data_IF_460212114430
#
_entry.id   IF_460212114430
#
_cell.length_a   1.000
_cell.length_b   1.000
_cell.length_c   1.000
_cell.angle_alpha   90.00
_cell.angle_beta   90.00
_cell.angle_gamma   90.00
#
_symmetry.space_group_name_H-M   'P 1'
#
loop_
_entity.id
_entity.type
_entity.pdbx_description
1 polymer ?
#
# COMPACT_ATOMS: atom_id res chain seq x y z
N UNK A 1 7.37 8.12 -20.36
CA UNK A 1 7.81 7.27 -19.93
C UNK A 1 7.05 6.53 -18.73
N UNK A 2 6.29 5.26 -18.59
CA UNK A 2 6.38 4.77 -17.88
C UNK A 2 7.08 4.47 -16.69
N UNK A 3 7.02 5.10 -15.25
CA UNK A 3 8.16 4.74 -14.28
C UNK A 3 6.92 4.52 -12.55
N UNK A 4 7.82 3.70 -12.64
CA UNK A 4 7.29 2.86 -10.91
C UNK A 4 8.15 3.06 -9.86
N UNK A 5 7.53 2.75 -8.57
CA UNK A 5 8.43 2.66 -7.75
C UNK A 5 8.40 1.53 -6.74
N UNK A 6 9.60 1.22 -6.31
CA UNK A 6 9.28 0.48 -4.94
C UNK A 6 9.73 1.29 -3.55
N UNK A 7 9.03 1.27 -2.52
CA UNK A 7 9.10 1.86 -1.84
C UNK A 7 9.28 0.82 -0.28
N UNK A 8 10.37 0.47 0.17
CA UNK A 8 10.93 -0.74 1.56
C UNK A 8 11.11 -0.04 2.73
N UNK A 9 10.83 -0.33 3.68
CA UNK A 9 11.19 0.30 5.05
C UNK A 9 12.45 -0.81 5.51
N UNK A 10 13.50 0.29 5.51
CA UNK A 10 14.59 0.04 6.22
C UNK A 10 14.66 -0.30 8.00
N UNK A 11 14.79 -0.94 8.65
CA UNK A 11 14.40 -0.94 10.03
C UNK A 11 16.11 -1.42 11.01
N UNK A 12 16.57 -0.55 11.49
CA UNK A 12 17.93 -0.11 12.40
C UNK A 12 19.00 -1.26 11.64
N UNK A 13 19.23 -0.86 10.24
CA UNK A 13 19.88 -1.54 8.89
C UNK A 13 19.37 -2.82 8.34
N UNK A 14 18.37 -2.83 8.60
CA UNK A 14 17.74 -4.27 7.60
C UNK A 14 16.44 -3.47 6.70
N UNK A 15 16.68 -4.45 5.46
CA UNK A 15 15.92 -4.05 4.43
C UNK A 15 14.76 -5.21 4.38
N UNK A 16 13.42 -4.78 4.97
CA UNK A 16 12.24 -5.66 5.16
C UNK A 16 11.83 -6.50 3.99
N UNK A 17 11.30 -7.17 3.66
CA UNK A 17 10.40 -7.64 2.79
C UNK A 17 11.01 -7.62 1.14
N UNK A 18 12.45 -7.62 1.08
CA UNK A 18 12.83 -7.79 -0.23
C UNK A 18 12.57 -8.19 -1.45
N UNK A 19 11.98 -9.68 -1.34
CA UNK A 19 12.03 -10.82 -1.97
C UNK A 19 10.17 -10.59 -2.74
N UNK A 20 9.26 -10.41 -2.22
CA UNK A 20 8.04 -9.41 -1.88
C UNK A 20 8.27 -8.16 -3.04
N UNK A 21 9.02 -6.90 -2.84
CA UNK A 21 9.59 -6.18 -3.33
C UNK A 21 10.40 -6.42 -5.19
N UNK A 22 11.28 -7.13 -5.13
CA UNK A 22 11.78 -7.73 -6.20
C UNK A 22 10.68 -8.33 -6.83
N UNK A 23 9.58 -9.28 -5.98
CA UNK A 23 8.59 -10.10 -6.97
C UNK A 23 7.68 -8.58 -7.72
N UNK A 24 6.82 -7.58 -7.37
CA UNK A 24 6.22 -7.05 -7.35
C UNK A 24 6.80 -6.35 -8.55
N UNK A 25 8.41 -5.60 -8.59
CA UNK A 25 9.10 -5.18 -9.56
C UNK A 25 9.01 -5.76 -10.43
N UNK A 26 9.25 -6.81 -10.98
CA UNK A 26 9.49 -7.67 -11.75
C UNK A 26 7.99 -8.09 -12.57
N UNK A 27 7.23 -8.36 -11.83
CA UNK A 27 5.49 -8.52 -12.29
C UNK A 27 5.25 -6.99 -12.96
N UNK A 28 5.66 -5.92 -12.25
CA UNK A 28 5.28 -4.99 -13.05
C UNK A 28 6.00 -4.99 -14.60
N UNK A 29 7.55 -5.00 -14.37
CA UNK A 29 8.04 -4.82 -15.67
C UNK A 29 7.99 -6.17 -16.46
N UNK A 30 7.77 -7.17 -16.12
CA UNK A 30 7.31 -8.35 -17.45
C UNK A 30 6.21 -7.82 -17.98
N UNK A 31 4.97 -7.19 -17.02
CA UNK A 31 3.91 -6.69 -17.98
C UNK A 31 4.04 -5.77 -18.68
N UNK A 32 4.86 -4.30 -19.05
CA UNK A 32 4.94 -3.95 -19.26
C UNK A 32 6.04 -3.77 -20.56
N UNK A 33 6.95 -4.49 -19.79
CA UNK A 33 8.27 -4.82 -20.77
C UNK A 33 8.56 -6.38 -21.04
N UNK A 34 7.82 -7.36 -21.48
CA UNK A 34 8.03 -8.58 -21.29
C UNK A 34 9.56 -9.53 -21.40
N UNK A 35 10.22 -8.15 -22.47
CA UNK A 35 11.48 -8.68 -22.98
C UNK A 35 12.57 -8.08 -22.15
N UNK A 36 12.35 -7.29 -21.10
CA UNK A 36 13.62 -6.75 -20.60
C UNK A 36 13.86 -7.87 -19.17
N UNK A 37 15.03 -7.88 -19.10
CA UNK A 37 15.78 -9.17 -17.90
C UNK A 37 15.31 -8.64 -16.43
N UNK A 38 15.00 -9.51 -15.70
CA UNK A 38 14.32 -9.28 -13.87
C UNK A 38 15.30 -8.59 -12.88
N UNK A 39 15.02 -7.93 -12.34
CA UNK A 39 16.30 -7.17 -11.73
C UNK A 39 16.28 -7.82 -10.57
N UNK A 40 17.61 -7.64 -9.92
CA UNK A 40 17.58 -7.67 -8.69
C UNK A 40 18.04 -6.88 -7.61
N UNK A 41 17.69 -6.23 -6.42
CA UNK A 41 17.45 -5.32 -5.37
C UNK A 41 18.32 -5.36 -5.11
N UNK A 42 19.26 -6.75 -4.81
CA UNK A 42 20.68 -6.32 -3.77
C UNK A 42 21.47 -5.75 -4.46
N UNK A 43 21.57 -5.65 -5.73
CA UNK A 43 22.70 -5.01 -6.40
C UNK A 43 22.88 -3.68 -6.30
N UNK A 44 21.62 -2.49 -5.79
CA UNK A 44 21.28 -1.63 -6.07
C UNK A 44 20.98 -0.53 -4.43
N UNK A 45 21.04 -1.64 -3.73
CA UNK A 45 20.99 -1.29 -1.85
C UNK A 45 21.82 -0.61 -2.21
N UNK A 46 22.09 1.15 -1.30
CA UNK A 46 22.74 1.74 -1.02
C UNK A 46 23.59 1.35 0.97
N UNK A 47 24.40 2.32 0.55
CA UNK A 47 24.72 2.24 2.05
C UNK A 47 23.96 2.57 2.99
N UNK A 48 23.52 1.30 3.73
CA UNK A 48 21.96 1.47 4.93
C UNK A 48 22.25 1.91 6.10
N UNK A 49 21.58 2.94 6.91
CA UNK A 49 21.72 3.25 7.99
C UNK A 49 21.62 2.39 9.04
N UNK A 50 22.31 2.33 10.15
CA UNK A 50 22.08 1.46 11.32
C UNK A 50 21.46 1.46 12.18
N UNK A 51 20.67 2.56 12.48
CA UNK A 51 19.40 3.21 13.19
C UNK A 51 18.92 3.83 12.67
N UNK A 52 17.17 3.78 13.73
CA UNK A 52 16.35 4.32 13.10
C UNK A 52 15.17 3.71 11.64
N UNK A 53 14.07 4.33 11.44
CA UNK A 53 13.24 3.68 10.20
C UNK A 53 13.69 4.62 9.62
N UNK A 54 13.57 4.19 8.14
CA UNK A 54 14.11 4.30 7.18
C UNK A 54 13.31 4.40 5.87
N UNK A 55 13.05 4.85 4.62
CA UNK A 55 12.29 4.98 3.40
C UNK A 55 12.85 5.04 2.70
N UNK A 56 13.85 3.54 2.42
CA UNK A 56 14.40 3.41 0.54
C UNK A 56 13.20 3.30 -0.17
N UNK A 57 13.69 4.46 -0.88
CA UNK A 57 12.47 4.34 -2.59
C UNK A 57 13.36 4.59 -3.85
N UNK A 58 12.61 3.50 -4.52
CA UNK A 58 13.53 2.61 -6.06
C UNK A 58 12.59 3.04 -6.55
N UNK A 59 13.30 4.00 -7.92
CA UNK A 59 12.58 4.04 -9.28
C UNK A 59 13.21 3.20 -10.33
N UNK A 60 12.23 3.08 -10.83
CA UNK A 60 12.73 2.09 -11.87
C UNK A 60 11.64 1.77 -13.25
N UNK A 61 11.84 1.56 -14.78
CA UNK A 61 11.67 1.96 -16.03
C UNK A 61 11.80 0.59 -16.77
N UNK A 62 11.62 0.66 -17.88
CA UNK A 62 12.35 0.06 -18.89
C UNK A 62 13.70 -0.85 -18.90
N UNK A 63 14.45 0.47 -18.74
CA UNK A 63 15.97 0.25 -18.72
C UNK A 63 16.72 -0.27 -17.51
N UNK A 64 15.50 -0.69 -16.69
CA UNK A 64 16.01 -1.00 -15.35
C UNK A 64 16.39 0.28 -13.92
N UNK A 65 17.20 0.48 -12.61
CA UNK A 65 16.20 0.87 -12.01
C UNK A 65 17.03 2.48 -12.28
N UNK A 66 16.51 3.49 -12.02
CA UNK A 66 17.01 4.80 -12.63
C UNK A 66 17.48 6.26 -11.30
N UNK A 67 16.54 5.35 -10.39
CA UNK A 67 17.30 6.48 -9.02
C UNK A 67 16.85 5.51 -7.25
N UNK A 68 17.65 5.50 -6.37
CA UNK A 68 17.33 5.11 -5.24
C UNK A 68 18.04 6.42 -4.61
N UNK A 69 16.58 6.34 -3.32
CA UNK A 69 16.86 7.29 -2.42
C UNK A 69 16.80 6.06 -1.23
N UNK A 70 17.59 6.81 0.15
CA UNK A 70 17.07 6.49 1.49
C UNK A 70 17.27 7.87 2.17
N UNK A 71 15.88 7.46 2.96
CA UNK A 71 16.09 8.67 3.99
C UNK A 71 15.10 8.24 5.11
N UNK A 72 15.45 9.81 6.41
CA UNK A 72 14.93 8.86 7.44
C UNK A 72 12.99 9.14 7.61
N UNK A 73 12.74 8.07 8.16
CA UNK A 73 10.76 8.14 7.68
C UNK A 73 10.43 7.90 9.42
N UNK A 74 9.21 8.80 9.32
CA UNK A 74 8.09 8.95 10.48
C UNK A 74 7.16 8.64 9.64
N UNK A 75 6.53 7.79 10.58
CA UNK A 75 5.07 7.28 10.47
C UNK A 75 3.73 9.15 10.63
N UNK A 76 3.03 9.22 9.57
CA UNK A 76 1.98 10.40 10.01
C UNK A 76 1.06 9.29 10.62
N UNK A 77 0.29 9.91 11.78
CA UNK A 77 -0.56 9.47 12.05
C UNK A 77 -1.82 9.13 11.23
N UNK A 78 -2.70 8.78 11.31
CA UNK A 78 -4.55 8.33 10.77
C UNK A 78 -5.26 8.25 11.63
N UNK A 79 -6.23 8.98 11.99
CA UNK A 79 -7.44 8.99 13.04
C UNK A 79 -8.51 9.21 12.48
N UNK A 80 -8.90 8.81 11.20
CA UNK A 80 -9.91 9.50 10.39
C UNK A 80 -9.72 9.35 9.04
N UNK A 81 -11.53 8.14 8.46
CA UNK A 81 -10.84 8.46 7.13
C UNK A 81 -12.35 8.71 6.22
N UNK A 82 -12.24 9.24 5.38
CA UNK A 82 -13.09 9.60 4.16
C UNK A 82 -13.64 8.69 3.03
N UNK A 83 -14.81 8.22 3.39
CA UNK A 83 -15.22 7.00 2.10
C UNK A 83 -15.09 7.95 1.28
N UNK A 84 -14.69 7.59 0.17
CA UNK A 84 -14.95 8.10 -1.25
C UNK A 84 -15.05 7.43 -2.22
N UNK A 85 -16.26 7.05 -3.17
CA UNK A 85 -16.32 6.12 -4.24
C UNK A 85 -16.08 6.75 -5.84
N UNK A 86 -14.89 6.20 -6.12
CA UNK A 86 -14.18 5.99 -7.24
C UNK A 86 -13.89 4.95 -8.34
N UNK A 87 -15.26 4.27 -9.03
CA UNK A 87 -15.19 3.25 -9.87
C UNK A 87 -14.13 3.15 -11.10
N UNK A 88 -13.75 4.60 -11.55
CA UNK A 88 -12.92 4.52 -12.60
C UNK A 88 -11.46 4.54 -12.57
N UNK A 89 -11.29 4.35 -11.09
CA UNK A 89 -9.59 4.72 -10.42
C UNK A 89 -8.54 3.43 -11.01
N UNK A 90 -7.75 3.53 -12.05
CA UNK A 90 -6.92 2.49 -11.73
C UNK A 90 -5.37 2.91 -11.37
N UNK A 91 -4.99 2.09 -10.17
CA UNK A 91 -3.57 2.36 -10.13
C UNK A 91 -2.97 0.58 -9.25
N UNK A 92 -3.63 -0.50 -10.57
CA UNK A 92 -2.92 -1.53 -10.00
C UNK A 92 -1.59 -2.08 -9.97
N UNK A 93 -0.74 -1.12 -10.82
CA UNK A 93 0.78 -1.17 -10.73
C UNK A 93 1.23 0.33 -9.51
N UNK A 94 2.46 0.06 -8.94
CA UNK A 94 2.28 1.18 -7.83
C UNK A 94 3.52 2.61 -9.18
N UNK A 95 2.82 3.30 -9.36
CA UNK A 95 3.19 4.40 -10.78
C UNK A 95 3.87 5.41 -9.74
N UNK A 96 4.91 6.31 -10.63
CA UNK A 96 5.13 7.58 -10.41
C UNK A 96 4.25 8.61 -10.16
N UNK A 97 3.23 8.39 -11.06
CA UNK A 97 2.28 9.52 -11.33
C UNK A 97 0.73 8.71 -10.57
N UNK A 98 0.96 9.74 -9.52
CA UNK A 98 -0.50 9.49 -8.84
C UNK A 98 -1.22 10.31 -8.66
N UNK A 99 -1.84 10.90 -9.68
CA UNK A 99 -2.45 12.36 -9.87
C UNK A 99 -4.21 11.96 -9.99
N UNK A 100 -3.99 11.06 -10.58
CA UNK A 100 -5.58 10.03 -9.96
C UNK A 100 -5.89 10.11 -8.27
N UNK A 101 -5.23 9.70 -7.55
CA UNK A 101 -4.91 9.27 -6.16
C UNK A 101 -4.83 10.43 -5.78
N UNK A 102 -3.73 11.41 -6.14
CA UNK A 102 -4.00 12.59 -5.28
C UNK A 102 -5.06 14.12 -5.52
N UNK A 103 -6.16 13.51 -6.83
CA UNK A 103 -6.95 14.12 -6.48
C UNK A 103 -7.96 13.64 -5.80
N UNK A 104 -8.23 12.52 -5.71
CA UNK A 104 -8.84 11.93 -4.97
C UNK A 104 -9.19 12.23 -3.14
N UNK A 105 -7.39 12.01 -2.59
CA UNK A 105 -7.67 12.25 -1.66
C UNK A 105 -7.74 14.23 -0.65
N UNK A 106 -7.63 14.78 -2.77
CA UNK A 106 -7.99 16.25 -2.16
C UNK A 106 -9.50 16.14 -1.78
N UNK A 107 -9.88 15.29 -2.03
CA UNK A 107 -11.53 15.40 -1.60
C UNK A 107 -12.20 14.91 -0.16
N UNK A 108 -11.02 14.46 0.88
CA UNK A 108 -10.75 13.93 2.02
C UNK A 108 -11.71 14.87 2.74
N UNK A 109 -11.94 16.27 2.72
CA UNK A 109 -12.31 17.10 3.35
C UNK A 109 -11.69 17.34 4.87
N UNK A 110 -11.97 17.76 5.95
CA UNK A 110 -11.38 17.64 7.15
C UNK A 110 -10.52 16.00 7.65
N UNK A 111 -10.95 15.13 7.46
CA UNK A 111 -10.21 13.72 7.99
C UNK A 111 -8.67 13.72 6.85
N UNK A 112 -8.23 12.57 7.70
CA UNK A 112 -6.67 12.30 7.26
C UNK A 112 -6.63 11.94 6.20
N UNK A 113 -7.03 10.86 5.92
CA UNK A 113 -6.86 9.87 4.36
C UNK A 113 -8.33 9.90 3.95
N UNK A 114 -8.04 9.31 3.11
CA UNK A 114 -9.28 8.46 2.76
C UNK A 114 -9.14 6.78 2.17
N UNK A 115 -10.60 6.37 2.30
CA UNK A 115 -11.21 4.74 2.22
C UNK A 115 -11.72 4.85 0.83
N UNK A 116 -10.81 4.71 -0.33
CA UNK A 116 -11.46 4.03 -1.78
C UNK A 116 -12.33 3.04 -1.65
N UNK A 117 -13.81 3.50 -2.30
CA UNK A 117 -15.14 2.24 -2.52
C UNK A 117 -14.86 2.38 -4.19
N UNK A 118 -15.05 1.14 -4.35
CA UNK A 118 -14.94 0.67 -5.90
C UNK A 118 -16.32 -0.41 -6.36
N UNK A 119 -17.36 0.43 -7.10
CA UNK A 119 -18.69 -0.82 -6.96
C UNK A 119 -18.64 -1.30 -5.94
N UNK A 120 -19.54 -0.34 -5.11
CA UNK A 120 -19.52 -0.68 -3.92
C UNK A 120 -18.67 -1.85 -2.75
N UNK A 121 -17.13 -1.90 -3.38
CA UNK A 121 -16.88 -2.66 -2.71
C UNK A 121 -15.70 -1.73 -1.31
N UNK A 122 -15.09 -1.99 -0.63
CA UNK A 122 -13.62 -1.54 -0.33
C UNK A 122 -12.39 -1.84 -1.15
N UNK A 123 -11.70 -1.17 -1.11
CA UNK A 123 -10.34 -1.20 -1.87
C UNK A 123 -9.29 -0.88 -1.27
N UNK A 124 -8.53 0.11 -0.62
CA UNK A 124 -7.31 0.70 -0.27
C UNK A 124 -7.53 2.31 0.61
N UNK A 125 -6.95 2.97 0.93
CA UNK A 125 -6.38 4.30 1.24
C UNK A 125 -5.48 4.58 0.30
N UNK A 126 -5.51 5.99 0.32
CA UNK A 126 -4.46 6.99 -0.41
C UNK A 126 -3.08 6.34 -0.13
N UNK A 127 -2.62 5.82 0.62
CA UNK A 127 -1.03 4.97 1.11
C UNK A 127 -0.75 3.76 1.37
N UNK A 128 -2.12 3.11 1.63
CA UNK A 128 -2.22 1.96 2.35
C UNK A 128 -3.22 0.87 1.91
N UNK A 129 -3.22 0.05 2.15
CA UNK A 129 -4.16 -1.06 2.15
C UNK A 129 -4.77 -1.44 3.42
N UNK A 130 -5.81 -2.09 3.50
CA UNK A 130 -6.81 -2.05 4.34
C UNK A 130 -7.03 -4.10 5.30
N UNK A 131 -7.18 -4.10 6.38
CA UNK A 131 -7.97 -4.99 7.26
C UNK A 131 -8.88 -4.68 8.07
N UNK A 132 -9.92 -5.42 7.93
CA UNK A 132 -11.10 -4.99 8.93
C UNK A 132 -10.99 -6.56 10.02
N UNK A 133 -11.49 -6.46 11.26
CA UNK A 133 -11.52 -7.33 12.12
C UNK A 133 -13.15 -7.66 12.22
N UNK A 134 -13.37 -8.75 12.32
CA UNK A 134 -14.98 -8.89 12.29
C UNK A 134 -15.33 -9.73 13.80
N UNK A 135 -14.54 -9.51 14.71
CA UNK A 135 -14.18 -10.50 15.81
C UNK A 135 -13.66 -11.97 16.02
N UNK A 136 -13.41 -12.37 15.36
CA UNK A 136 -12.27 -13.83 15.03
C UNK A 136 -11.37 -13.43 13.99
N UNK A 137 -11.58 -12.89 12.90
CA UNK A 137 -10.71 -13.33 11.95
C UNK A 137 -10.44 -11.76 10.94
N UNK A 138 -9.37 -11.30 10.52
CA UNK A 138 -8.96 -9.94 9.22
C UNK A 138 -8.89 -10.49 8.46
N UNK A 139 -9.80 -9.25 7.58
CA UNK A 139 -10.56 -9.45 6.43
C UNK A 139 -9.59 -8.56 5.51
N UNK A 140 -8.82 -8.63 4.47
CA UNK A 140 -8.44 -7.55 4.01
C UNK A 140 -9.55 -7.89 2.18
N UNK A 141 -9.36 -6.83 1.74
CA UNK A 141 -9.95 -7.05 0.12
C UNK A 141 -9.75 -7.50 -0.77
N UNK A 142 -10.68 -8.58 -1.68
CA UNK A 142 -9.94 -9.33 -2.61
C UNK A 142 -9.73 -8.89 -3.80
N UNK A 143 -9.98 -7.34 -4.13
CA UNK A 143 -9.87 -6.59 -5.24
C UNK A 143 -9.48 -4.93 -5.17
N UNK A 144 -8.19 -5.28 -4.45
CA UNK A 144 -7.26 -3.96 -3.47
C UNK A 144 -6.68 -3.00 -4.90
N UNK A 145 -6.91 -1.46 -4.46
CA UNK A 145 -6.34 -0.83 -5.60
C UNK A 145 -4.80 -1.15 -5.91
N UNK A 146 -4.16 -1.18 -5.04
CA UNK A 146 -2.62 -1.70 -5.60
C UNK A 146 -2.60 -3.25 -4.46
N UNK A 147 -1.93 -4.53 -5.06
CA UNK A 147 -1.53 -5.36 -4.44
C UNK A 147 -0.38 -5.12 -3.52
N UNK A 148 -0.29 -4.48 -2.51
CA UNK A 148 0.85 -4.23 -1.46
C UNK A 148 1.84 -5.40 -0.98
N UNK A 149 3.24 -5.18 -1.08
CA UNK A 149 4.08 -5.96 -0.36
C UNK A 149 3.79 -6.40 0.84
N UNK A 150 3.50 -5.31 1.68
CA UNK A 150 3.13 -6.51 3.29
C UNK A 150 1.70 -6.82 3.13
N UNK A 151 0.75 -6.54 1.93
CA UNK A 151 -0.73 -7.69 2.54
C UNK A 151 -0.17 -8.90 1.25
N UNK A 152 0.52 -9.15 0.70
CA UNK A 152 1.12 -10.39 0.16
C UNK A 152 1.64 -11.29 1.40
N UNK A 153 2.87 -10.63 2.20
CA UNK A 153 3.44 -11.52 3.08
C UNK A 153 2.41 -11.47 4.78
N UNK A 154 1.52 -10.73 4.53
CA UNK A 154 0.35 -11.23 6.06
C UNK A 154 -0.63 -12.52 5.35
N UNK A 155 -0.98 -12.48 4.08
CA UNK A 155 -1.77 -13.30 3.24
C UNK A 155 -0.90 -14.74 3.45
N UNK A 156 0.38 -14.89 3.06
CA UNK A 156 1.73 -16.20 3.14
C UNK A 156 1.64 -16.33 4.34
N UNK A 157 1.12 -15.49 5.66
CA UNK A 157 1.71 -16.08 6.91
C UNK A 157 0.16 -16.21 7.53
N UNK A 158 -0.42 -16.22 6.53
CA UNK A 158 -2.07 -16.74 6.96
C UNK A 158 -2.86 -15.76 7.97
N UNK A 159 -2.35 -14.30 8.08
CA UNK A 159 -2.80 -13.53 9.01
C UNK A 159 -4.32 -13.09 8.76
N UNK A 160 -4.31 -12.87 7.42
CA UNK A 160 -4.84 -12.05 6.69
C UNK A 160 -5.63 -12.97 5.28
N UNK A 161 -7.30 -12.64 5.64
CA UNK A 161 -8.01 -13.54 4.16
C UNK A 161 -8.66 -12.39 3.72
N UNK A 162 -8.50 -13.02 2.60
CA UNK A 162 -9.37 -12.19 1.58
C UNK A 162 -10.55 -12.31 1.74
N UNK A 163 -11.04 -11.39 1.08
CA UNK A 163 -12.93 -11.23 1.10
C UNK A 163 -13.55 -9.97 0.28
N UNK A 164 -14.70 -10.15 -0.56
CA UNK A 164 -15.15 -8.80 -1.26
C UNK A 164 -15.74 -8.50 0.12
N UNK A 165 -15.20 -6.86 0.22
CA UNK A 165 -15.85 -6.32 1.70
C UNK A 165 -16.86 -5.27 1.14
N UNK A 166 -18.19 -4.91 1.29
CA UNK A 166 -19.38 -4.08 0.86
C UNK A 166 -18.89 -3.20 2.28
N UNK A 167 -19.51 -2.00 1.58
CA UNK A 167 -19.11 -0.80 2.37
C UNK A 167 -20.70 -0.89 3.27
N UNK A 168 -21.63 -1.29 2.73
CA UNK A 168 -22.60 -1.50 4.16
C UNK A 168 -22.57 -3.07 4.94
N UNK A 169 -21.23 -3.16 4.74
CA UNK A 169 -20.98 -4.29 6.09
C UNK A 169 -20.23 -3.75 6.54
N UNK A 170 -19.64 -2.58 7.06
CA UNK A 170 -19.09 -2.25 7.59
C UNK A 170 -19.50 -2.14 9.34
N UNK A 171 -20.61 -1.74 9.55
CA UNK A 171 -21.12 -2.13 11.16
C UNK A 171 -20.80 -3.99 11.24
N UNK A 172 -20.45 -4.52 10.87
CA UNK A 172 -20.24 -6.15 11.40
C UNK A 172 -18.70 -6.06 11.27
N UNK A 173 -18.01 -4.75 11.53
CA UNK A 173 -16.52 -5.01 11.31
C UNK A 173 -16.02 -4.08 12.91
N UNK A 174 -15.59 -4.49 14.16
CA UNK A 174 -15.26 -3.30 14.95
C UNK A 174 -14.18 -2.84 14.71
N UNK A 175 -12.51 -3.12 13.68
CA UNK A 175 -11.75 -2.03 13.96
C UNK A 175 -11.34 -2.53 12.39
N UNK A 176 -10.33 -1.24 12.07
CA UNK A 176 -9.70 -1.53 10.61
C UNK A 176 -8.36 -1.37 10.65
N UNK A 177 -7.65 -1.76 10.00
CA UNK A 177 -6.00 -1.37 10.12
C UNK A 177 -5.32 -0.83 8.82
N UNK A 178 -4.42 -0.12 9.18
CA UNK A 178 -3.93 0.47 7.87
C UNK A 178 -2.70 -0.39 7.61
N UNK A 179 -2.07 -0.68 6.93
CA UNK A 179 -0.42 -1.17 6.30
C UNK A 179 -0.21 -1.32 5.26
N UNK A 180 1.10 -1.13 4.97
CA UNK A 180 2.04 -0.93 3.93
C UNK A 180 3.22 -1.36 4.18
N UNK A 181 4.03 -1.33 2.92
CA UNK A 181 5.83 -1.53 3.53
C UNK A 181 6.58 -0.79 4.32
N UNK A 182 5.58 0.60 4.73
CA UNK A 182 6.37 1.53 5.76
C UNK A 182 5.37 1.72 7.32
N UNK A 183 4.25 1.13 7.25
CA UNK A 183 3.44 1.06 7.98
C UNK A 183 3.16 -0.87 8.40
N UNK A 184 3.39 -1.06 9.72
CA UNK A 184 3.73 -2.64 9.77
C UNK A 184 2.55 -2.68 10.74
N UNK A 185 2.15 -4.13 10.94
CA UNK A 185 1.01 -4.23 11.00
C UNK A 185 0.78 -4.42 12.23
N UNK A 186 -0.53 -3.32 12.78
CA UNK A 186 -0.66 -2.75 14.16
C UNK A 186 -0.03 -1.49 14.35
N UNK A 187 0.67 -1.07 13.64
CA UNK A 187 1.46 0.76 13.82
C UNK A 187 0.23 1.64 13.51
N UNK A 188 -0.83 1.03 12.20
CA UNK A 188 -1.96 2.09 12.20
C UNK A 188 -3.63 1.56 12.73
N UNK A 189 -4.16 1.56 13.68
CA UNK A 189 -5.35 1.01 13.97
C UNK A 189 -6.53 1.85 14.47
N UNK A 190 -7.91 1.50 13.97
CA UNK A 190 -8.67 2.92 14.23
C UNK A 190 -9.79 1.73 14.50
N UNK A 191 -11.04 2.25 15.33
CA UNK A 191 -11.99 1.69 15.26
C UNK A 191 -13.01 2.49 13.99
N UNK A 192 -13.94 1.16 13.35
CA UNK A 192 -15.13 1.55 12.28
C UNK A 192 -15.35 3.03 12.36
N UNK A 193 -15.98 3.09 13.36
CA UNK A 193 -17.41 4.77 13.52
C UNK A 193 -16.26 5.76 13.23
N UNK A 194 -14.45 5.87 13.12
CA UNK A 194 -13.55 6.71 12.21
C UNK A 194 -13.40 6.75 10.51
N UNK A 195 -14.78 6.11 10.20
CA UNK A 195 -14.93 6.03 8.50
C UNK A 195 -16.42 6.83 8.40
N UNK A 196 -16.38 7.98 7.62
CA UNK A 196 -17.11 8.94 7.10
C UNK A 196 -17.54 8.74 5.87
N UNK A 197 -18.59 8.75 5.31
CA UNK A 197 -18.81 8.97 4.07
C UNK A 197 -19.28 10.40 3.54
N UNK A 198 -18.54 10.75 2.93
CA UNK A 198 -18.61 11.53 2.42
C UNK A 198 -19.37 12.13 0.97
N UNK A 199 -20.27 12.94 0.87
CA UNK A 199 -21.44 13.25 -0.13
C UNK A 199 -21.08 14.03 -1.13
#
# INVERSE_FOLDING_TARGET
MCRFIETIRVDCGEVRNTAYHERRMNDTRTHFWPESPALQLAGYLPAIPGSGVHKLRIVYGQNGIEEVTCTPYTLRPVRSLALIQADDIDYACKSTDRSALNRLFARRGAYDDILIVRRHLLTATSIANIALFDGSHWHTPQHPLLKGTKRAELLDKGILTEKDIRMEELPAYSTIRLFNAMIDWGEAELPTDCLHPVF
#
